data_IF_877394093997
#
_entry.id   IF_877394093997
#
_cell.length_a   1.000
_cell.length_b   1.000
_cell.length_c   1.000
_cell.angle_alpha   90.00
_cell.angle_beta   90.00
_cell.angle_gamma   90.00
#
_symmetry.space_group_name_H-M   'P 1'
#
loop_
_entity.id
_entity.type
_entity.pdbx_description
1 polymer ?
#
# COMPACT_ATOMS: atom_id res chain seq x y z
N UNK A 1 1.79 38.05 -13.20
CA UNK A 1 2.02 37.57 -12.42
C UNK A 1 1.36 36.29 -12.25
N UNK A 2 2.23 35.44 -12.37
CA UNK A 2 1.62 33.81 -12.89
C UNK A 2 0.87 33.26 -11.74
N UNK A 3 -0.37 33.23 -12.05
CA UNK A 3 -1.60 32.30 -10.70
C UNK A 3 -0.72 30.75 -10.55
N UNK A 4 -0.89 30.81 -8.95
CA UNK A 4 -0.30 29.76 -8.42
C UNK A 4 -1.48 28.40 -8.49
N UNK A 5 -1.20 27.96 -10.22
CA UNK A 5 -1.85 26.57 -10.21
C UNK A 5 -1.61 25.77 -9.23
N UNK A 6 -1.98 25.41 -8.21
CA UNK A 6 -1.63 23.99 -7.56
C UNK A 6 -1.91 23.27 -8.32
N UNK A 7 -0.30 22.45 -8.73
CA UNK A 7 -1.04 21.43 -9.37
C UNK A 7 -1.00 20.43 -8.90
N UNK A 8 -2.22 19.78 -9.69
CA UNK A 8 -2.23 18.41 -8.77
C UNK A 8 -1.48 17.52 -8.35
N UNK A 9 -1.26 17.08 -7.40
CA UNK A 9 -0.64 15.81 -6.74
C UNK A 9 -1.19 14.51 -6.85
N UNK A 10 -0.62 13.72 -7.90
CA UNK A 10 -1.06 12.29 -7.59
C UNK A 10 -0.53 11.55 -7.23
N UNK A 11 -1.24 10.56 -6.44
CA UNK A 11 -0.57 9.77 -5.26
C UNK A 11 -0.88 8.30 -5.97
N UNK A 12 -0.10 7.22 -6.71
CA UNK A 12 0.23 6.41 -6.43
C UNK A 12 0.26 5.33 -5.64
N UNK A 13 -0.71 3.78 -5.51
CA UNK A 13 0.11 3.02 -4.45
C UNK A 13 -0.72 1.44 -4.87
N UNK A 14 0.26 0.87 -4.60
CA UNK A 14 0.08 -0.64 -5.05
C UNK A 14 0.42 -0.93 -3.71
N UNK A 15 -0.73 -2.26 -3.43
CA UNK A 15 -0.63 -3.25 -2.26
C UNK A 15 -1.04 -4.69 -2.99
N UNK A 16 0.24 -5.37 -1.51
CA UNK A 16 0.37 -6.83 -2.01
C UNK A 16 -0.57 -7.19 -0.56
N UNK A 17 -1.13 -8.27 -1.04
CA UNK A 17 -2.50 -9.12 0.15
C UNK A 17 -2.33 -10.42 0.15
N UNK A 18 -2.56 -10.91 1.25
CA UNK A 18 -2.81 -12.54 1.05
C UNK A 18 -3.62 -13.35 0.68
N UNK A 19 -4.74 -12.70 -0.05
CA UNK A 19 -5.90 -13.05 -0.41
C UNK A 19 -6.16 -11.77 -0.64
N UNK A 20 -7.64 -12.09 -1.38
CA UNK A 20 -8.93 -11.09 -1.52
C UNK A 20 -10.25 -10.88 -0.07
N UNK A 21 -10.20 -11.55 0.59
CA UNK A 21 -11.24 -11.67 1.15
C UNK A 21 -10.75 -10.54 2.24
N UNK A 22 -11.35 -9.51 2.12
CA UNK A 22 -10.87 -8.35 3.29
C UNK A 22 -11.23 -8.23 4.43
N UNK A 23 -12.39 -9.33 4.83
CA UNK A 23 -12.23 -10.00 6.38
C UNK A 23 -11.43 -10.46 6.97
N UNK A 24 -10.85 -10.97 6.16
CA UNK A 24 -9.47 -12.55 6.41
C UNK A 24 -8.06 -12.34 6.22
N UNK A 25 -7.90 -11.95 4.71
CA UNK A 25 -6.70 -11.18 4.40
C UNK A 25 -6.15 -10.00 4.54
N UNK A 26 -4.50 -9.80 4.38
CA UNK A 26 -4.17 -8.91 5.36
C UNK A 26 -2.82 -8.37 4.46
N UNK A 27 -2.70 -6.98 4.46
CA UNK A 27 -1.64 -6.60 3.58
C UNK A 27 -0.31 -6.62 4.14
N UNK A 28 0.41 -7.02 3.07
CA UNK A 28 2.04 -7.37 3.47
C UNK A 28 2.79 -6.33 2.72
N UNK A 29 2.67 -5.51 1.61
CA UNK A 29 3.58 -4.40 1.14
C UNK A 29 2.55 -3.72 0.81
N UNK A 30 3.29 -2.42 1.05
CA UNK A 30 2.67 -1.41 0.29
C UNK A 30 3.87 -0.06 -0.39
N UNK A 31 3.38 -0.08 -1.51
CA UNK A 31 3.91 1.09 -2.14
C UNK A 31 3.34 2.29 -2.33
N UNK A 32 4.11 3.43 -2.67
CA UNK A 32 3.69 4.69 -2.89
C UNK A 32 4.88 5.33 -3.77
N UNK A 33 4.14 6.15 -5.26
CA UNK A 33 5.02 7.17 -5.59
C UNK A 33 3.75 8.49 -5.58
N UNK A 34 4.37 9.59 -5.93
CA UNK A 34 4.11 10.61 -5.91
C UNK A 34 4.01 11.63 -7.07
N UNK A 35 3.48 11.39 -7.87
CA UNK A 35 3.74 12.52 -9.14
C UNK A 35 2.77 13.75 -9.38
N UNK A 36 3.42 14.77 -10.38
CA UNK A 36 2.79 16.06 -10.56
C UNK A 36 1.70 15.56 -11.74
N UNK A 37 0.81 16.41 -12.53
CA UNK A 37 0.09 16.56 -13.28
C UNK A 37 0.84 15.80 -15.09
N UNK A 38 1.95 16.40 -14.92
CA UNK A 38 2.46 15.65 -16.47
C UNK A 38 3.17 13.97 -15.44
N UNK A 39 2.79 13.35 -15.05
CA UNK A 39 3.53 12.16 -14.11
C UNK A 39 4.87 11.88 -14.08
N UNK A 40 5.45 13.09 -13.39
CA UNK A 40 7.00 13.00 -13.36
C UNK A 40 6.96 12.73 -11.33
N UNK A 41 7.82 12.27 -10.93
CA UNK A 41 8.02 11.83 -9.76
C UNK A 41 8.58 12.65 -8.68
N UNK A 42 8.14 13.20 -8.31
CA UNK A 42 7.98 14.81 -7.14
C UNK A 42 8.46 14.45 -5.96
N UNK A 43 8.64 13.05 -5.25
CA UNK A 43 9.22 12.83 -4.29
C UNK A 43 9.68 11.30 -4.18
N UNK A 44 10.68 10.93 -3.05
CA UNK A 44 11.16 9.76 -2.85
C UNK A 44 9.76 8.96 -2.88
N UNK A 45 9.93 7.26 -4.03
CA UNK A 45 8.78 6.08 -3.28
C UNK A 45 9.07 6.02 -2.55
N UNK A 46 8.00 5.32 -1.56
CA UNK A 46 8.42 5.09 -0.31
C UNK A 46 7.57 3.31 -0.50
N UNK A 47 8.03 2.74 0.07
CA UNK A 47 7.71 0.64 -0.18
C UNK A 47 7.86 0.22 1.21
N UNK A 48 7.40 -0.09 1.99
CA UNK A 48 7.09 -0.76 3.24
C UNK A 48 6.45 -2.67 2.87
N UNK A 49 7.33 -3.01 3.71
CA UNK A 49 6.84 -4.50 3.76
C UNK A 49 6.43 -5.19 5.12
N UNK A 50 5.49 -4.97 5.15
CA UNK A 50 4.82 -5.46 6.85
C UNK A 50 4.58 -6.59 7.03
N UNK A 51 5.11 -6.47 8.71
CA UNK A 51 5.41 -8.46 9.20
C UNK A 51 4.13 -8.93 9.46
N UNK A 52 4.25 -10.30 9.35
CA UNK A 52 2.67 -11.13 9.63
C UNK A 52 3.24 -12.59 10.49
N UNK A 53 2.66 -12.87 11.36
CA UNK A 53 2.68 -14.16 11.83
C UNK A 53 2.66 -15.17 10.57
N UNK A 54 3.61 -16.12 11.06
CA UNK A 54 3.87 -17.40 9.58
C UNK A 54 2.17 -17.86 9.90
N UNK A 55 1.52 -18.41 10.54
CA UNK A 55 0.02 -18.68 10.22
C UNK A 55 -0.47 -18.16 9.30
N UNK A 56 -0.29 -17.08 9.43
CA UNK A 56 -1.23 -15.93 9.07
C UNK A 56 -0.98 -16.16 7.33
N UNK A 57 0.97 -16.35 7.08
CA UNK A 57 1.48 -16.03 5.61
C UNK A 57 1.17 -17.82 5.13
N UNK A 58 0.79 -18.77 5.89
CA UNK A 58 0.69 -20.37 5.52
C UNK A 58 -0.68 -20.32 5.39
N UNK A 59 -1.90 -19.69 5.52
CA UNK A 59 -3.16 -19.55 5.36
C UNK A 59 -2.94 -18.78 3.87
N UNK A 60 -2.31 -18.17 3.63
CA UNK A 60 -2.82 -17.74 1.88
C UNK A 60 -3.05 -18.78 1.02
N UNK A 61 -3.86 -18.34 -0.05
CA UNK A 61 -4.10 -19.16 -1.14
C UNK A 61 -3.38 -19.65 -2.27
N UNK A 62 -3.57 -20.62 -2.63
CA UNK A 62 -2.14 -21.53 -3.28
C UNK A 62 -1.91 -20.48 -4.89
N UNK A 63 -2.31 -19.49 -5.46
CA UNK A 63 -1.92 -18.66 -6.27
C UNK A 63 -0.75 -17.30 -5.56
N UNK A 64 -1.23 -16.55 -4.04
CA UNK A 64 -0.69 -15.78 -3.62
C UNK A 64 0.71 -16.44 -3.06
N UNK A 65 0.65 -17.68 -2.56
CA UNK A 65 1.89 -18.61 -2.12
C UNK A 65 3.09 -18.51 -2.98
N UNK A 66 2.18 -18.66 -4.48
CA UNK A 66 3.10 -19.20 -5.24
C UNK A 66 4.00 -17.74 -6.02
N UNK A 67 3.20 -16.84 -5.79
CA UNK A 67 3.63 -15.50 -6.45
C UNK A 67 4.89 -14.83 -5.29
N UNK A 68 4.34 -14.64 -4.21
CA UNK A 68 4.83 -13.90 -3.26
C UNK A 68 6.13 -14.74 -3.06
N UNK A 69 6.39 -15.94 -3.15
CA UNK A 69 7.11 -17.15 -3.08
C UNK A 69 8.57 -16.89 -4.23
N UNK A 70 7.83 -16.01 -5.95
CA UNK A 70 9.08 -16.21 -6.59
C UNK A 70 9.38 -14.63 -6.32
N UNK A 71 8.79 -13.62 -5.74
CA UNK A 71 9.37 -12.12 -5.44
C UNK A 71 10.13 -12.05 -4.03
N UNK A 72 10.12 -13.40 -3.38
CA UNK A 72 10.56 -13.05 -2.36
C UNK A 72 10.04 -12.52 -1.12
N UNK A 73 8.80 -12.20 -1.69
CA UNK A 73 7.96 -11.28 -0.37
C UNK A 73 7.25 -11.78 0.68
N UNK A 74 6.72 -13.21 0.40
CA UNK A 74 7.36 -14.05 1.84
C UNK A 74 8.19 -14.16 2.83
N UNK A 75 9.51 -14.23 1.96
CA UNK A 75 10.71 -13.99 2.96
C UNK A 75 11.14 -12.83 3.73
N UNK A 76 10.80 -11.57 2.71
CA UNK A 76 10.68 -10.76 3.53
C UNK A 76 9.67 -9.95 4.40
N UNK A 77 8.21 -10.76 4.94
CA UNK A 77 7.63 -10.47 5.82
C UNK A 77 7.81 -11.19 6.34
N UNK A 78 8.70 -12.29 6.72
CA UNK A 78 8.96 -12.70 7.79
C UNK A 78 10.29 -12.26 8.48
N UNK A 79 11.06 -11.31 7.51
CA UNK A 79 12.08 -10.45 8.26
C UNK A 79 11.99 -9.26 8.58
N UNK A 80 10.56 -8.43 8.59
CA UNK A 80 10.52 -7.61 8.44
C UNK A 80 9.80 -7.20 10.24
N UNK A 81 10.53 -5.74 10.47
CA UNK A 81 9.88 -5.69 11.75
C UNK A 81 8.78 -4.44 12.22
N UNK A 82 8.30 -4.44 10.51
CA UNK A 82 7.38 -3.17 10.94
C UNK A 82 5.56 -3.96 11.17
N UNK A 83 5.18 -3.41 12.09
CA UNK A 83 4.13 -3.88 12.07
C UNK A 83 3.00 -3.36 11.30
N UNK A 84 1.52 -3.28 11.18
CA UNK A 84 0.38 -2.27 10.21
C UNK A 84 0.22 -1.52 10.93
N UNK A 85 0.35 -1.14 12.25
CA UNK A 85 -0.06 0.49 13.57
C UNK A 85 1.36 1.14 12.38
N UNK A 86 2.67 0.78 12.85
CA UNK A 86 3.89 1.53 11.94
C UNK A 86 3.92 2.10 10.42
N UNK A 87 3.79 1.01 10.31
CA UNK A 87 2.99 1.46 8.47
C UNK A 87 2.32 2.49 8.43
N UNK A 88 1.00 2.51 9.23
CA UNK A 88 0.01 3.70 8.82
C UNK A 88 0.58 4.60 8.99
N UNK A 89 1.41 4.70 10.26
CA UNK A 89 2.39 6.08 10.96
C UNK A 89 3.59 6.33 9.90
N UNK A 90 4.05 5.41 8.75
CA UNK A 90 5.26 6.40 8.36
C UNK A 90 4.32 6.78 6.75
N UNK A 91 3.48 6.32 6.33
CA UNK A 91 2.97 6.85 5.17
C UNK A 91 2.32 8.02 5.41
N UNK A 92 3.01 9.06 5.74
CA UNK A 92 2.43 10.49 5.20
C UNK A 92 1.76 10.32 3.53
N UNK A 93 0.32 10.27 3.28
CA UNK A 93 -0.14 10.75 2.28
C UNK A 93 -0.26 9.37 0.95
N UNK A 94 -1.70 8.38 1.28
CA UNK A 94 -1.28 7.02 0.25
C UNK A 94 -3.47 6.57 -0.15
N UNK A 95 -3.34 6.33 -1.02
CA UNK A 95 -4.43 5.98 -1.86
C UNK A 95 -4.48 4.49 -2.41
N UNK A 96 -5.07 3.09 -1.50
CA UNK A 96 -5.15 2.19 -2.04
C UNK A 96 -6.55 1.62 -2.44
N UNK A 97 -6.52 0.22 -2.71
CA UNK A 97 -7.82 -0.81 -2.24
C UNK A 97 -8.74 -0.03 -1.24
N UNK A 98 -9.32 0.38 -1.34
CA UNK A 98 -10.33 1.09 -0.40
C UNK A 98 -10.74 0.33 0.42
N UNK A 99 -11.00 -1.11 0.37
CA UNK A 99 -11.71 -2.21 1.56
C UNK A 99 -10.90 -2.39 2.32
N UNK A 100 -9.54 -2.55 1.97
CA UNK A 100 -8.45 -2.76 3.02
C UNK A 100 -7.73 -1.67 4.00
N UNK A 101 -7.63 -0.72 3.35
CA UNK A 101 -7.39 0.29 4.25
C UNK A 101 -8.36 0.89 4.70
N UNK A 102 -9.65 0.77 4.51
CA UNK A 102 -10.38 1.39 5.69
C UNK A 102 -10.78 0.80 6.76
N UNK A 103 -10.05 -0.97 6.84
CA UNK A 103 -10.51 -1.97 7.55
C UNK A 103 -9.15 -1.47 8.56
N UNK A 104 -7.76 -1.71 7.93
CA UNK A 104 -6.44 -1.96 8.72
C UNK A 104 -5.53 -0.59 8.46
N UNK A 105 -6.24 0.71 7.60
CA UNK A 105 -5.56 1.18 7.98
C UNK A 105 -6.49 2.87 7.32
N UNK A 106 -7.15 3.32 8.01
CA UNK A 106 -8.09 4.00 8.12
C UNK A 106 -7.80 5.37 7.79
N UNK A 107 -6.65 5.58 9.08
CA UNK A 107 -6.09 7.51 9.01
C UNK A 107 -5.56 7.90 7.87
N UNK A 108 -5.11 6.39 7.02
CA UNK A 108 -4.24 6.90 5.28
C UNK A 108 -5.59 7.03 4.85
N UNK A 109 -6.65 6.54 4.59
CA UNK A 109 -7.59 6.95 3.74
C UNK A 109 -8.39 8.49 4.23
N UNK A 110 -8.42 9.05 5.16
CA UNK A 110 -8.55 10.15 5.48
C UNK A 110 -7.88 11.53 4.94
N UNK A 111 -6.57 11.35 4.68
CA UNK A 111 -5.88 12.12 3.92
C UNK A 111 -5.91 12.46 2.37
N UNK A 112 -6.56 11.84 1.98
CA UNK A 112 -7.18 11.22 0.36
C UNK A 112 -8.49 11.62 -0.04
N UNK A 113 -8.19 12.52 -1.10
CA UNK A 113 -9.53 12.43 -2.20
C UNK A 113 -10.27 11.08 -2.43
N UNK A 114 -11.67 11.72 -2.26
CA UNK A 114 -12.87 10.69 -2.81
C UNK A 114 -12.56 9.76 -3.79
N UNK A 115 -11.91 10.57 -5.32
CA UNK A 115 -12.12 10.09 -6.63
C UNK A 115 -10.71 9.58 -6.84
N UNK A 116 -10.66 8.14 -7.30
CA UNK A 116 -9.64 7.26 -8.06
C UNK A 116 -9.44 7.45 -9.09
N UNK A 117 -8.73 7.79 -9.52
CA UNK A 117 -8.20 7.85 -11.20
C UNK A 117 -7.83 6.53 -11.82
N UNK A 118 -8.57 5.85 -12.05
CA UNK A 118 -8.22 4.51 -12.87
C UNK A 118 -8.69 4.41 -14.57
N UNK A 119 -8.41 3.44 -15.23
CA UNK A 119 -8.62 3.28 -16.93
C UNK A 119 -9.60 2.51 -16.38
#
# INVERSE_FOLDING_TARGET
MAENKKNGSMVWLDCEMTGLDVAKDHIIEVAIIITNDDLEIVCEPFEVIIHKEKEIMENMNEWCIIQHGKTKLTEKVAESEISTEMAEKTGNSVHCDLGFLKVQMPKVVELLHYRIIGN
#
